data_IF_012201280583
#
_entry.id   IF_012201280583
#
_cell.length_a   1.000
_cell.length_b   1.000
_cell.length_c   1.000
_cell.angle_alpha   90.00
_cell.angle_beta   90.00
_cell.angle_gamma   90.00
#
_symmetry.space_group_name_H-M   'P 1'
#
loop_
_entity.id
_entity.type
_entity.pdbx_description
1 polymer ?
#
# COMPACT_ATOMS: atom_id res chain seq x y z
N UNK A 1 -24.09 3.36 53.26
CA UNK A 1 -23.09 3.08 54.01
C UNK A 1 -23.07 3.74 55.08
N UNK A 2 -23.40 5.21 55.18
CA UNK A 2 -23.78 6.35 56.45
C UNK A 2 -24.18 5.60 57.78
N UNK A 3 -25.64 5.10 57.24
CA UNK A 3 -26.94 4.28 58.09
C UNK A 3 -26.34 3.46 59.08
N UNK A 4 -25.33 2.57 58.55
CA UNK A 4 -24.52 1.43 58.61
C UNK A 4 -23.42 2.06 59.40
N UNK A 5 -23.01 2.75 59.27
CA UNK A 5 -21.70 3.00 59.91
C UNK A 5 -22.18 3.68 61.64
N UNK A 6 -23.25 4.51 61.27
CA UNK A 6 -23.94 5.14 62.82
C UNK A 6 -24.85 4.01 63.86
N UNK A 7 -25.26 2.70 62.72
CA UNK A 7 -26.10 1.59 63.74
C UNK A 7 -24.95 0.76 63.99
N UNK A 8 -23.45 0.59 63.59
CA UNK A 8 -22.35 -0.24 64.18
C UNK A 8 -21.62 0.88 65.47
N UNK A 9 -21.18 2.09 64.84
CA UNK A 9 -20.83 2.79 66.01
C UNK A 9 -22.39 3.28 67.37
N UNK A 10 -22.78 3.16 67.15
CA UNK A 10 -24.05 2.90 68.57
C UNK A 10 -24.17 1.54 69.12
N UNK A 11 -24.20 0.60 68.94
CA UNK A 11 -23.78 -0.90 69.41
C UNK A 11 -22.49 -1.38 69.64
N UNK A 12 -21.27 -0.11 69.20
CA UNK A 12 -19.93 -0.59 69.36
C UNK A 12 -19.33 -1.03 71.12
N UNK A 13 -20.17 -0.31 71.49
CA UNK A 13 -19.68 -1.24 73.28
C UNK A 13 -20.16 -2.14 73.77
N UNK A 14 -21.40 -2.97 73.09
CA UNK A 14 -22.13 -4.34 72.97
C UNK A 14 -20.80 -5.60 72.15
N UNK A 15 -20.25 -4.80 71.22
CA UNK A 15 -19.52 -5.54 70.11
C UNK A 15 -18.42 -5.90 70.87
N UNK A 16 -17.73 -5.02 71.31
CA UNK A 16 -16.26 -4.77 71.96
C UNK A 16 -16.44 -5.77 72.91
N UNK A 17 -17.53 -6.28 74.37
CA UNK A 17 -17.66 -6.41 75.15
C UNK A 17 -18.28 -8.64 74.88
N UNK A 18 -18.90 -8.61 73.36
CA UNK A 18 -18.91 -9.95 73.61
C UNK A 18 -17.63 -10.98 72.25
N UNK A 19 -16.57 -11.86 72.67
CA UNK A 19 -15.47 -11.91 71.95
C UNK A 19 -15.78 -12.97 70.71
N UNK A 20 -17.39 -13.30 70.73
CA UNK A 20 -17.98 -13.99 69.26
C UNK A 20 -18.00 -12.99 68.44
N UNK A 21 -18.87 -11.93 69.00
CA UNK A 21 -19.11 -10.22 67.62
C UNK A 21 -18.06 -10.37 67.40
N UNK A 22 -17.00 -9.64 68.14
CA UNK A 22 -15.76 -9.20 67.42
C UNK A 22 -15.42 -10.05 66.42
N UNK A 23 -14.97 -11.62 66.96
CA UNK A 23 -14.56 -12.54 65.72
C UNK A 23 -15.65 -12.61 64.60
N UNK A 24 -16.92 -12.35 64.18
CA UNK A 24 -17.73 -12.54 63.19
C UNK A 24 -17.59 -11.52 62.38
N UNK A 25 -16.97 -10.19 63.12
CA UNK A 25 -16.84 -8.81 62.04
C UNK A 25 -15.64 -8.95 61.60
N UNK A 26 -14.57 -9.06 62.53
CA UNK A 26 -13.55 -9.56 61.93
C UNK A 26 -13.11 -11.01 60.48
N UNK A 27 -14.22 -11.53 60.61
CA UNK A 27 -14.38 -12.75 59.69
C UNK A 27 -14.64 -11.47 58.36
N UNK A 28 -15.79 -11.00 58.26
CA UNK A 28 -16.87 -10.37 57.35
C UNK A 28 -15.56 -9.20 57.18
N UNK A 29 -14.84 -8.66 57.93
CA UNK A 29 -13.98 -7.71 57.22
C UNK A 29 -12.56 -8.20 56.19
N UNK A 30 -12.70 -9.51 56.55
CA UNK A 30 -11.62 -10.23 56.23
C UNK A 30 -11.71 -10.67 54.92
N UNK A 31 -13.65 -10.98 54.78
CA UNK A 31 -14.05 -11.81 53.48
C UNK A 31 -14.30 -10.82 52.41
N UNK A 32 -14.70 -9.01 52.95
CA UNK A 32 -14.82 -8.02 51.99
C UNK A 32 -13.31 -7.79 51.51
N UNK A 33 -12.68 -7.87 52.26
CA UNK A 33 -11.03 -7.06 52.06
C UNK A 33 -10.43 -7.89 50.73
N UNK A 34 -10.74 -9.36 50.85
CA UNK A 34 -10.66 -10.49 50.43
C UNK A 34 -11.17 -10.11 48.66
N UNK A 35 -12.21 -10.04 49.28
CA UNK A 35 -13.37 -10.07 47.75
C UNK A 35 -12.59 -8.70 46.85
N UNK A 36 -12.52 -7.50 47.93
CA UNK A 36 -12.39 -5.88 47.04
C UNK A 36 -10.99 -6.27 46.36
N UNK A 37 -9.85 -7.11 46.85
CA UNK A 37 -8.80 -7.50 46.14
C UNK A 37 -8.65 -8.59 45.39
N UNK A 38 -9.49 -9.35 45.49
CA UNK A 38 -9.68 -10.55 44.24
C UNK A 38 -10.76 -9.45 42.79
N UNK A 39 -11.55 -8.85 43.38
CA UNK A 39 -11.90 -7.93 42.66
C UNK A 39 -10.76 -6.56 41.24
N UNK A 40 -10.40 -6.41 42.51
CA UNK A 40 -9.07 -5.13 41.71
C UNK A 40 -7.65 -6.55 41.04
N UNK A 41 -7.40 -7.33 41.57
CA UNK A 41 -6.73 -7.94 40.45
C UNK A 41 -7.23 -8.69 39.45
N UNK A 42 -8.18 -9.11 39.51
CA UNK A 42 -8.84 -10.05 38.53
C UNK A 42 -8.88 -8.92 37.42
N UNK A 43 -9.33 -7.30 37.71
CA UNK A 43 -9.31 -6.73 36.39
C UNK A 43 -8.20 -6.28 36.03
N UNK A 44 -7.34 -6.11 37.01
CA UNK A 44 -5.48 -5.48 36.62
C UNK A 44 -5.06 -6.60 35.62
N UNK A 45 -5.16 -8.23 36.21
CA UNK A 45 -5.11 -9.65 35.13
C UNK A 45 -5.80 -9.44 33.75
N UNK A 46 -7.17 -8.80 33.42
CA UNK A 46 -7.66 -8.60 32.40
C UNK A 46 -7.09 -7.51 31.73
N UNK A 47 -6.99 -6.29 32.11
CA UNK A 47 -6.30 -5.37 31.59
C UNK A 47 -5.02 -5.68 30.94
N UNK A 48 -4.02 -6.31 31.28
CA UNK A 48 -2.63 -6.71 30.96
C UNK A 48 -3.00 -7.99 29.62
N UNK A 49 -4.04 -8.56 30.21
CA UNK A 49 -4.17 -10.33 28.97
C UNK A 49 -4.36 -9.13 27.67
N UNK A 50 -5.54 -8.55 28.02
CA UNK A 50 -6.02 -7.69 26.88
C UNK A 50 -4.99 -6.76 26.11
N UNK A 51 -4.32 -6.23 26.59
CA UNK A 51 -3.01 -5.38 26.44
C UNK A 51 -2.32 -6.26 25.65
N UNK A 52 -1.56 -7.67 26.44
CA UNK A 52 -0.73 -8.58 25.50
C UNK A 52 -1.42 -9.33 24.05
N UNK A 53 -2.84 -9.40 24.15
CA UNK A 53 -3.63 -9.84 22.92
C UNK A 53 -3.25 -8.42 21.86
N UNK A 54 -3.52 -7.40 22.31
CA UNK A 54 -3.27 -6.86 21.35
C UNK A 54 -2.30 -6.19 20.70
N UNK A 55 -1.42 -6.44 22.08
CA UNK A 55 0.25 -6.38 20.84
C UNK A 55 0.52 -7.19 20.50
N UNK A 56 0.41 -8.75 20.58
CA UNK A 56 0.42 -10.15 19.81
C UNK A 56 -0.16 -10.12 18.64
N UNK A 57 -1.40 -9.37 18.31
CA UNK A 57 -2.17 -8.83 16.86
C UNK A 57 -1.44 -7.78 16.03
N UNK A 58 -0.46 -6.65 16.77
CA UNK A 58 0.19 -5.98 16.19
C UNK A 58 1.45 -6.84 15.72
N UNK A 59 2.02 -7.60 16.81
CA UNK A 59 3.41 -8.04 16.18
C UNK A 59 2.53 -9.33 14.75
N UNK A 60 1.77 -9.71 14.87
CA UNK A 60 1.76 -10.32 13.93
C UNK A 60 1.53 -9.85 13.12
N UNK A 61 0.16 -8.79 12.50
CA UNK A 61 0.18 -7.76 11.71
C UNK A 61 1.55 -7.76 11.29
N UNK A 62 2.20 -6.93 11.95
CA UNK A 62 3.76 -6.50 11.39
C UNK A 62 4.86 -7.69 10.64
N UNK A 63 4.31 -8.92 11.32
CA UNK A 63 5.40 -9.78 11.02
C UNK A 63 4.94 -10.13 9.79
N UNK A 64 3.60 -10.36 9.12
CA UNK A 64 3.07 -10.57 7.92
C UNK A 64 3.40 -9.65 6.99
N UNK A 65 3.36 -8.14 7.29
CA UNK A 65 3.69 -7.10 6.30
C UNK A 65 5.62 -7.20 6.06
N UNK A 66 6.26 -7.48 6.71
CA UNK A 66 7.62 -7.91 6.81
C UNK A 66 8.07 -9.31 5.76
N UNK A 67 7.26 -9.92 6.29
CA UNK A 67 6.98 -11.71 5.10
C UNK A 67 7.06 -11.07 3.63
N UNK A 68 5.51 -10.58 3.88
CA UNK A 68 5.39 -9.76 2.57
C UNK A 68 5.79 -8.91 1.68
N UNK A 69 6.73 -8.13 2.00
CA UNK A 69 7.99 -7.35 2.07
C UNK A 69 8.95 -7.51 1.24
N UNK A 70 9.72 -9.10 2.06
CA UNK A 70 10.73 -9.91 1.61
C UNK A 70 10.29 -10.38 0.22
N UNK A 71 9.04 -11.27 0.36
CA UNK A 71 8.67 -12.23 -0.67
C UNK A 71 8.72 -11.35 -2.30
N UNK A 72 8.17 -10.04 -1.57
CA UNK A 72 8.23 -9.33 -2.89
C UNK A 72 9.79 -8.44 -3.52
N UNK A 73 10.33 -8.44 -2.52
CA UNK A 73 12.19 -8.01 -3.03
C UNK A 73 12.97 -9.50 -3.02
N UNK A 74 12.67 -10.32 -2.60
CA UNK A 74 13.27 -11.89 -3.17
C UNK A 74 12.72 -12.06 -5.09
N UNK A 75 11.61 -11.58 -5.26
CA UNK A 75 10.80 -11.93 -6.68
C UNK A 75 11.59 -10.44 -7.52
N UNK A 76 12.23 -9.79 -6.68
CA UNK A 76 12.57 -8.31 -8.06
C UNK A 76 13.98 -9.02 -8.10
N UNK A 77 14.64 -9.71 -7.06
CA UNK A 77 15.90 -10.25 -7.10
C UNK A 77 16.22 -11.45 -8.66
N UNK A 78 15.49 -11.72 -8.11
CA UNK A 78 15.24 -13.11 -9.18
C UNK A 78 14.87 -12.33 -10.28
N UNK A 79 13.98 -11.73 -10.69
CA UNK A 79 13.78 -10.54 -11.98
C UNK A 79 15.15 -10.31 -12.15
N UNK A 80 15.98 -9.49 -11.41
CA UNK A 80 17.03 -8.68 -11.92
C UNK A 80 18.39 -9.87 -12.14
N UNK A 81 18.45 -10.92 -11.36
CA UNK A 81 19.21 -12.17 -11.63
C UNK A 81 19.22 -12.69 -13.17
N UNK A 82 17.84 -12.77 -13.69
CA UNK A 82 17.20 -13.33 -14.71
C UNK A 82 17.85 -12.62 -15.83
N UNK A 83 17.64 -11.13 -15.80
CA UNK A 83 17.63 -9.88 -16.65
C UNK A 83 19.36 -9.77 -16.99
N UNK A 84 20.00 -10.57 -16.17
CA UNK A 84 21.17 -10.03 -16.00
C UNK A 84 22.15 -11.45 -16.28
N UNK A 85 21.98 -12.50 -16.19
CA UNK A 85 22.40 -13.61 -16.46
C UNK A 85 21.48 -13.96 -18.06
N UNK A 86 20.57 -13.30 -18.48
CA UNK A 86 20.09 -13.14 -19.93
C UNK A 86 21.11 -12.95 -21.02
N UNK A 87 21.11 -13.97 -22.18
CA UNK A 87 22.07 -13.48 -23.28
C UNK A 87 21.75 -12.42 -23.93
N UNK A 88 22.48 -11.73 -25.01
CA UNK A 88 22.04 -10.82 -25.70
C UNK A 88 21.14 -10.72 -26.49
N UNK A 89 20.61 -12.13 -27.25
CA UNK A 89 19.41 -12.50 -27.92
C UNK A 89 18.58 -12.67 -27.28
N UNK A 90 18.25 -13.21 -25.70
CA UNK A 90 16.79 -13.61 -25.06
C UNK A 90 16.66 -11.82 -24.24
N UNK A 91 17.65 -11.29 -23.71
CA UNK A 91 17.68 -10.03 -23.68
C UNK A 91 16.80 -9.18 -24.51
N UNK A 92 17.23 -9.21 -25.88
CA UNK A 92 16.52 -8.70 -26.93
C UNK A 92 15.00 -9.22 -27.09
N UNK A 93 15.11 -10.02 -26.96
CA UNK A 93 13.43 -10.80 -27.31
C UNK A 93 12.53 -10.65 -26.22
N UNK A 94 13.19 -10.79 -24.86
CA UNK A 94 12.34 -9.82 -23.74
C UNK A 94 12.34 -8.55 -23.94
N UNK A 95 12.85 -8.33 -24.16
CA UNK A 95 13.39 -6.33 -24.25
C UNK A 95 11.99 -6.25 -25.54
N UNK A 96 11.95 -6.62 -26.26
CA UNK A 96 10.77 -6.34 -27.72
C UNK A 96 9.44 -7.14 -27.35
N UNK A 97 9.14 -7.66 -26.61
CA UNK A 97 8.13 -8.51 -25.96
C UNK A 97 7.15 -7.32 -25.14
N UNK A 98 8.69 -6.79 -24.53
CA UNK A 98 7.63 -5.61 -22.89
C UNK A 98 7.49 -4.45 -24.02
N UNK A 99 8.50 -3.81 -25.11
CA UNK A 99 7.93 -2.81 -26.07
C UNK A 99 6.69 -3.17 -26.57
N UNK A 100 6.49 -4.49 -27.20
CA UNK A 100 4.84 -4.93 -27.62
C UNK A 100 3.76 -4.20 -26.74
N UNK A 101 4.15 -5.21 -25.53
CA UNK A 101 3.02 -4.97 -24.53
C UNK A 101 2.78 -3.21 -24.20
N UNK A 102 3.79 -2.88 -24.01
CA UNK A 102 3.63 -1.37 -23.87
C UNK A 102 3.00 -0.95 -24.57
N UNK A 103 2.94 -0.64 -25.92
CA UNK A 103 2.41 -0.52 -26.98
C UNK A 103 0.98 -0.87 -27.11
N UNK A 104 0.48 -2.25 -27.22
CA UNK A 104 -0.87 -2.34 -26.66
C UNK A 104 -1.14 -2.12 -25.30
N UNK A 105 -0.98 -2.05 -24.36
CA UNK A 105 -1.73 -0.65 -23.33
C UNK A 105 -1.75 0.86 -23.89
N UNK A 106 -0.88 1.13 -24.35
CA UNK A 106 -0.82 2.84 -24.59
C UNK A 106 -2.04 2.43 -25.53
N UNK A 107 -2.02 2.17 -27.06
CA UNK A 107 -2.94 1.57 -27.78
C UNK A 107 -4.33 0.92 -27.16
N UNK A 108 -4.90 0.91 -26.29
CA UNK A 108 -6.18 0.51 -25.34
C UNK A 108 -6.75 1.75 -24.62
N UNK A 109 -5.54 2.27 -23.98
CA UNK A 109 -5.75 3.79 -23.38
C UNK A 109 -6.05 4.94 -24.47
N UNK A 110 -5.62 4.86 -25.29
CA UNK A 110 -5.45 5.82 -26.85
C UNK A 110 -7.37 6.14 -27.27
N UNK A 111 -7.86 4.53 -27.50
CA UNK A 111 -9.03 4.25 -28.19
C UNK A 111 -10.18 4.24 -26.76
N UNK A 112 -9.77 4.67 -25.30
CA UNK A 112 -10.63 4.87 -24.17
C UNK A 112 -10.99 6.39 -24.14
N UNK A 113 -9.25 7.18 -24.65
CA UNK A 113 -9.50 8.85 -24.64
C UNK A 113 -10.32 9.06 -25.73
N UNK A 114 -10.28 8.81 -26.35
CA UNK A 114 -11.01 9.07 -27.97
C UNK A 114 -12.38 8.90 -27.77
N UNK A 115 -12.87 7.56 -26.98
CA UNK A 115 -14.22 7.34 -27.14
C UNK A 115 -15.05 8.34 -25.66
N UNK A 116 -14.29 9.12 -25.09
CA UNK A 116 -14.28 10.47 -24.13
C UNK A 116 -14.86 11.15 -24.63
N UNK A 117 -13.83 12.02 -25.81
CA UNK A 117 -13.46 12.87 -25.98
C UNK A 117 -15.06 12.69 -27.43
N UNK A 118 -15.26 11.75 -28.06
CA UNK A 118 -16.39 11.97 -28.45
C UNK A 118 -17.89 12.27 -27.93
N UNK A 119 -18.17 11.36 -26.51
CA UNK A 119 -18.96 11.71 -25.95
C UNK A 119 -19.01 12.99 -25.61
N UNK A 120 -18.23 13.71 -25.25
CA UNK A 120 -18.16 15.53 -24.72
C UNK A 120 -18.34 16.63 -26.01
N UNK A 121 -18.45 15.74 -27.21
CA UNK A 121 -18.74 17.05 -28.05
C UNK A 121 -20.22 17.03 -28.46
N UNK A 122 -21.13 15.87 -27.33
CA UNK A 122 -22.41 15.36 -28.00
C UNK A 122 -23.23 16.44 -26.78
N UNK A 123 -22.64 16.77 -25.59
CA UNK A 123 -23.12 17.41 -24.75
C UNK A 123 -22.84 19.33 -24.57
N UNK A 124 -22.05 19.79 -25.51
CA UNK A 124 -21.75 20.70 -25.83
C UNK A 124 -23.07 21.95 -25.61
N UNK A 125 -24.03 21.29 -26.77
CA UNK A 125 -24.80 22.40 -27.25
C UNK A 125 -26.28 23.50 -26.74
N UNK A 126 -26.71 22.65 -25.50
CA UNK A 126 -28.03 23.21 -25.34
C UNK A 126 -28.00 23.17 -23.62
N UNK A 127 -26.83 23.26 -22.59
CA UNK A 127 -27.16 23.37 -21.31
C UNK A 127 -26.78 24.72 -20.87
N UNK A 128 -27.76 25.08 -19.83
CA UNK A 128 -27.38 26.39 -18.73
C UNK A 128 -26.12 26.19 -18.32
N UNK A 129 -25.43 27.39 -18.25
CA UNK A 129 -24.61 27.82 -17.69
C UNK A 129 -23.77 26.97 -15.88
N UNK A 130 -25.19 26.23 -15.36
CA UNK A 130 -24.52 25.81 -13.76
C UNK A 130 -24.69 24.33 -14.45
N UNK A 131 -25.61 23.58 -15.51
CA UNK A 131 -25.72 21.97 -15.61
C UNK A 131 -24.17 22.11 -17.05
N UNK A 132 -23.63 23.06 -17.41
CA UNK A 132 -21.97 23.25 -17.84
C UNK A 132 -21.23 23.03 -17.14
N UNK A 133 -21.38 23.82 -16.17
CA UNK A 133 -20.25 23.46 -14.82
C UNK A 133 -20.36 22.27 -13.78
N UNK A 134 -20.92 22.08 -13.30
CA UNK A 134 -21.46 20.45 -12.93
C UNK A 134 -20.66 19.21 -14.35
N UNK A 135 -21.23 19.60 -15.61
CA UNK A 135 -20.59 18.54 -15.97
C UNK A 135 -19.24 18.75 -16.27
N UNK A 136 -18.67 19.91 -16.79
CA UNK A 136 -16.95 20.02 -16.16
C UNK A 136 -16.25 19.54 -15.16
N UNK A 137 -17.35 19.71 -14.10
CA UNK A 137 -16.45 19.18 -12.68
C UNK A 137 -16.92 17.53 -12.98
N UNK A 138 -17.45 16.86 -13.35
CA UNK A 138 -17.62 15.50 -13.49
C UNK A 138 -16.77 14.76 -14.84
N UNK A 139 -16.63 15.86 -15.59
CA UNK A 139 -15.68 14.99 -16.63
C UNK A 139 -14.11 15.46 -16.19
N UNK A 140 -14.21 16.39 -15.57
CA UNK A 140 -12.33 16.57 -14.90
C UNK A 140 -12.14 15.68 -13.76
N UNK A 141 -13.25 15.44 -12.97
CA UNK A 141 -12.98 13.99 -12.51
C UNK A 141 -12.67 12.43 -12.83
N UNK A 142 -13.44 12.50 -13.68
CA UNK A 142 -13.20 11.25 -14.89
C UNK A 142 -11.84 11.27 -15.26
N UNK A 143 -12.16 12.37 -15.68
CA UNK A 143 -9.97 12.54 -16.44
C UNK A 143 -9.16 11.80 -15.75
N UNK A 144 -9.51 12.87 -14.55
CA UNK A 144 -7.99 12.16 -13.92
C UNK A 144 -7.97 11.09 -13.11
N UNK A 145 -9.26 10.51 -12.05
CA UNK A 145 -9.51 9.06 -12.12
C UNK A 145 -8.82 8.21 -13.07
N UNK A 146 -9.01 8.27 -14.82
CA UNK A 146 -8.88 7.72 -16.16
C UNK A 146 -7.52 7.81 -15.88
N UNK A 147 -6.88 9.14 -16.07
CA UNK A 147 -5.06 9.10 -15.75
C UNK A 147 -4.48 8.46 -14.60
N UNK A 148 -4.75 7.92 -13.46
CA UNK A 148 -4.43 7.92 -12.16
C UNK A 148 -4.61 6.71 -11.93
N UNK A 149 -5.48 6.05 -12.66
CA UNK A 149 -5.53 4.32 -12.98
C UNK A 149 -4.32 4.20 -13.87
N UNK A 150 -4.48 4.59 -15.29
CA UNK A 150 -3.15 4.37 -16.72
C UNK A 150 -2.15 4.87 -15.62
N UNK A 151 -1.65 5.29 -15.26
CA UNK A 151 -0.23 5.79 -14.40
C UNK A 151 -0.44 4.43 -12.97
N UNK A 152 -1.23 4.15 -12.28
CA UNK A 152 -0.87 2.75 -11.39
C UNK A 152 -0.92 1.72 -12.41
N UNK A 153 -1.45 1.66 -13.55
CA UNK A 153 -1.14 0.07 -14.15
C UNK A 153 0.01 0.32 -14.72
N UNK A 154 0.78 1.47 -15.27
CA UNK A 154 2.05 1.40 -15.57
C UNK A 154 3.42 0.88 -14.68
N UNK A 155 2.91 1.77 -13.57
CA UNK A 155 3.24 1.26 -12.13
C UNK A 155 3.43 0.03 -11.53
N UNK A 156 2.41 -0.79 -12.01
CA UNK A 156 2.34 -2.15 -11.56
C UNK A 156 2.64 -3.35 -12.63
N UNK A 157 2.67 -2.90 -13.51
CA UNK A 157 3.02 -3.69 -15.10
C UNK A 157 4.12 -3.45 -15.69
N UNK A 158 4.84 -2.67 -15.82
CA UNK A 158 5.94 -2.07 -16.44
C UNK A 158 7.21 -1.59 -15.80
N UNK A 159 7.05 -0.74 -15.00
CA UNK A 159 7.80 0.38 -14.75
C UNK A 159 9.16 -0.44 -14.19
N UNK A 160 9.08 -1.40 -13.47
CA UNK A 160 10.05 -1.85 -12.67
C UNK A 160 10.70 -3.28 -13.86
N UNK A 161 10.05 -3.80 -15.01
CA UNK A 161 10.86 -4.31 -16.03
C UNK A 161 11.56 -3.37 -16.92
N UNK A 162 10.67 -2.28 -17.35
CA UNK A 162 11.08 -1.07 -18.28
C UNK A 162 12.93 -0.94 -17.86
N UNK A 163 12.66 -0.53 -16.13
CA UNK A 163 14.07 -0.12 -15.81
C UNK A 163 14.94 -0.83 -15.87
N UNK A 164 14.40 -2.28 -15.56
CA UNK A 164 15.81 -2.61 -15.31
C UNK A 164 16.29 -3.26 -16.86
N UNK A 165 15.42 -3.59 -17.41
CA UNK A 165 15.75 -3.99 -19.01
C UNK A 165 16.33 -2.96 -19.56
N UNK A 166 16.57 -0.56 -19.57
CA UNK A 166 16.94 0.04 -20.04
C UNK A 166 18.43 0.04 -18.97
N UNK A 167 18.37 -0.80 -17.62
CA UNK A 167 19.70 -0.46 -17.27
C UNK A 167 20.81 -1.59 -17.75
N UNK A 168 20.18 -2.18 -17.90
CA UNK A 168 21.11 -3.95 -18.45
C UNK A 168 21.21 -3.54 -19.89
N UNK A 169 20.65 -3.15 -20.62
CA UNK A 169 20.97 -2.73 -22.01
C UNK A 169 21.90 -1.55 -22.32
N UNK A 170 22.01 -0.79 -21.23
CA UNK A 170 22.94 0.85 -21.18
C UNK A 170 24.30 -0.02 -20.55
N UNK A 171 24.25 -1.18 -19.65
CA UNK A 171 25.49 -1.50 -19.58
C UNK A 171 26.17 -2.74 -20.82
N UNK A 172 25.66 -2.98 -21.32
CA UNK A 172 26.45 -3.43 -22.42
C UNK A 172 25.98 -2.60 -24.05
N UNK A 173 25.91 -1.68 -23.72
CA UNK A 173 25.97 -0.65 -24.92
C UNK A 173 26.82 0.92 -24.36
N UNK A 174 27.54 0.76 -24.10
CA UNK A 174 28.60 1.94 -23.27
C UNK A 174 28.75 3.10 -24.57
N UNK A 175 28.44 2.40 -25.27
CA UNK A 175 28.51 4.13 -26.46
C UNK A 175 27.03 4.63 -26.78
N UNK A 176 26.11 4.28 -26.38
CA UNK A 176 24.56 4.86 -25.78
C UNK A 176 24.34 6.31 -25.61
N UNK A 177 24.18 6.96 -26.55
CA UNK A 177 23.67 8.21 -25.86
C UNK A 177 21.92 8.68 -26.21
N UNK A 178 21.12 8.40 -24.71
CA UNK A 178 19.97 8.64 -24.68
C UNK A 178 19.58 10.40 -25.40
N UNK A 179 18.82 10.13 -26.49
CA UNK A 179 18.08 11.03 -26.65
C UNK A 179 17.27 12.18 -25.80
N UNK A 180 17.61 13.39 -25.76
CA UNK A 180 16.99 14.70 -24.51
C UNK A 180 15.54 14.17 -24.74
N UNK A 181 14.81 13.52 -25.05
CA UNK A 181 13.46 13.04 -24.71
C UNK A 181 13.47 11.88 -24.15
N UNK A 182 14.98 11.39 -23.55
CA UNK A 182 14.63 9.91 -23.21
C UNK A 182 15.32 9.94 -21.79
N UNK A 183 14.40 10.83 -21.04
CA UNK A 183 15.45 11.17 -19.78
C UNK A 183 15.12 9.79 -18.52
N UNK A 184 15.65 9.81 -17.60
CA UNK A 184 15.36 8.92 -16.87
C UNK A 184 14.32 8.77 -16.17
N UNK A 185 14.01 10.25 -15.73
CA UNK A 185 12.71 10.10 -14.94
C UNK A 185 11.43 9.40 -15.89
N UNK A 186 11.54 10.07 -17.12
CA UNK A 186 10.52 8.76 -17.81
C UNK A 186 10.33 7.52 -17.88
N UNK A 187 11.15 6.65 -17.37
CA UNK A 187 10.41 5.49 -16.81
C UNK A 187 10.04 5.11 -15.83
N UNK A 188 10.25 6.18 -14.52
CA UNK A 188 9.69 6.38 -13.35
C UNK A 188 8.43 6.84 -13.26
N UNK A 189 8.03 7.85 -14.07
CA UNK A 189 7.04 8.68 -14.07
C UNK A 189 6.19 9.15 -15.50
N UNK A 190 6.55 8.50 -16.20
CA UNK A 190 5.71 8.84 -17.48
C UNK A 190 4.31 9.47 -17.30
N UNK A 191 3.55 10.98 -17.95
CA UNK A 191 2.89 11.69 -17.70
C UNK A 191 1.66 11.35 -18.50
N UNK A 192 1.73 10.98 -19.85
CA UNK A 192 1.11 10.55 -20.44
C UNK A 192 1.74 9.48 -21.58
N UNK A 193 0.98 9.40 -22.67
CA UNK A 193 1.16 8.79 -23.59
C UNK A 193 2.01 9.06 -24.79
N UNK A 194 2.56 10.37 -24.69
CA UNK A 194 4.05 10.15 -25.56
C UNK A 194 5.18 9.53 -24.28
N UNK A 195 5.14 9.91 -23.22
CA UNK A 195 6.11 9.83 -22.12
C UNK A 195 6.25 8.08 -22.74
N UNK A 196 4.35 7.56 -22.48
CA UNK A 196 5.22 6.00 -22.53
C UNK A 196 5.34 5.38 -23.86
N UNK A 197 5.36 6.26 -24.89
CA UNK A 197 5.67 5.91 -26.27
C UNK A 197 7.11 6.51 -26.56
N UNK A 198 8.03 7.16 -25.98
CA UNK A 198 9.38 7.41 -25.68
C UNK A 198 9.90 6.28 -24.79
N UNK A 199 9.37 6.17 -23.86
CA UNK A 199 9.91 4.42 -23.11
C UNK A 199 10.15 3.46 -24.06
N UNK A 200 9.07 3.08 -24.63
CA UNK A 200 8.68 2.25 -25.70
C UNK A 200 9.87 2.21 -26.79
N UNK A 201 9.99 3.22 -27.37
CA UNK A 201 11.25 3.66 -28.51
C UNK A 201 12.58 3.38 -27.60
N UNK A 202 13.01 3.85 -26.54
CA UNK A 202 14.14 3.87 -26.34
C UNK A 202 14.56 2.61 -25.52
N UNK A 203 14.07 1.60 -25.40
CA UNK A 203 13.52 0.30 -25.27
C UNK A 203 13.70 -0.49 -26.40
N UNK A 204 12.78 0.16 -27.68
CA UNK A 204 13.37 -1.10 -28.98
C UNK A 204 14.72 -0.60 -29.79
N UNK A 205 15.35 0.90 -29.32
CA UNK A 205 16.35 1.47 -30.05
C UNK A 205 17.40 0.70 -29.70
N UNK A 206 17.40 0.63 -28.38
CA UNK A 206 18.96 0.01 -27.50
C UNK A 206 19.21 -1.68 -27.61
N UNK A 207 17.64 -2.41 -27.84
CA UNK A 207 17.64 -3.55 -27.99
C UNK A 207 17.60 -4.58 -29.28
N UNK A 208 17.33 -3.69 -30.54
CA UNK A 208 18.03 -3.16 -31.78
C UNK A 208 19.59 -3.03 -32.23
N UNK A 209 19.99 -2.25 -31.59
CA UNK A 209 21.54 -2.08 -31.38
C UNK A 209 22.47 -2.85 -30.93
N UNK A 210 21.91 -3.65 -29.57
CA UNK A 210 22.30 -4.58 -29.58
C UNK A 210 23.07 -5.86 -29.95
N UNK A 211 22.31 -6.28 -31.09
CA UNK A 211 22.48 -7.36 -31.65
C UNK A 211 23.51 -6.42 -33.43
N UNK A 212 23.32 -5.30 -33.52
CA UNK A 212 23.79 -4.73 -34.86
C UNK A 212 25.51 -4.45 -34.15
N UNK A 213 25.69 -3.93 -32.96
CA UNK A 213 26.70 -3.42 -32.50
C UNK A 213 27.72 -5.10 -32.63
N UNK A 214 27.46 -5.92 -32.86
CA UNK A 214 28.36 -7.37 -33.16
C UNK A 214 28.32 -7.87 -34.80
N UNK A 215 27.68 -6.90 -35.23
CA UNK A 215 27.79 -7.62 -36.93
C UNK A 215 29.24 -6.52 -37.44
N UNK A 216 29.51 -6.13 -36.68
CA UNK A 216 30.27 -5.16 -37.12
C UNK A 216 31.89 -5.02 -36.69
#
# INVERSE_FOLDING_TARGET
>A
MEKLIEHIAKEWSVVSQAPFSFLLIAAIMFGLAYLAAKWRFTAVIEQVNSSNDTLRERLHLKSEQAESYKDRALKYDEKVQFVVDSDEVALKERTIEVVKNLREFIERYKREDERMMMGRRSLSNEESNEERQKAWEIETNNMMRLSNERNAEYDRRFRVDTIMLRDELRSRLPNYKPKESHLDHMYEHPTNYFGFNDVACDLEHMAKLLVTAKAS
#
